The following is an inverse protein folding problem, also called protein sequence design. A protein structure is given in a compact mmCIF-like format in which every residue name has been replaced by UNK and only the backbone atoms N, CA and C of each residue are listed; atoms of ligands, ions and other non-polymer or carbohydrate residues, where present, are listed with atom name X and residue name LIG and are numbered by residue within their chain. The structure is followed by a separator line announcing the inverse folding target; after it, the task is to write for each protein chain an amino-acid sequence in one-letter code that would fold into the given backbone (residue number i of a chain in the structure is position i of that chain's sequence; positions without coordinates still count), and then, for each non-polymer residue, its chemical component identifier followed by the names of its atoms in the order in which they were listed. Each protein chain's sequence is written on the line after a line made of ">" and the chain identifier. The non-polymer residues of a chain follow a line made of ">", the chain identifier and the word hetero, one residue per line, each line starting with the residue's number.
data_IF_541758251088
#
_entry.id   IF_541758251088
#
_cell.length_a   1.000
_cell.length_b   1.000
_cell.length_c   1.000
_cell.angle_alpha   90.00
_cell.angle_beta   90.00
_cell.angle_gamma   90.00
#
_symmetry.space_group_name_H-M   'P 1'
#
loop_
_entity.id
_entity.type
_entity.pdbx_description
1 polymer ?
#
# COMPACT_ATOMS: atom_id res chain seq x y z
N UNK A 1 -9.35 -11.07 -27.10
CA UNK A 1 -8.70 -10.31 -25.91
C UNK A 1 -9.17 -9.47 -25.02
N UNK A 2 -9.53 -9.22 -24.14
CA UNK A 2 -9.70 -7.98 -23.27
C UNK A 2 -7.89 -8.15 -22.87
N UNK A 3 -7.77 -6.79 -23.38
CA UNK A 3 -6.06 -6.38 -22.76
C UNK A 3 -5.99 -5.50 -21.85
N UNK A 4 -6.51 -6.37 -20.64
CA UNK A 4 -6.43 -6.16 -19.58
C UNK A 4 -4.91 -5.01 -18.58
N UNK A 5 -5.66 -3.63 -17.94
CA UNK A 5 -5.00 -2.40 -17.45
C UNK A 5 -4.09 -3.16 -16.36
N UNK A 6 -3.02 -2.92 -16.10
CA UNK A 6 -1.94 -3.11 -15.18
C UNK A 6 -1.59 -1.75 -14.46
N UNK A 7 -0.83 -1.98 -13.28
CA UNK A 7 -0.13 -0.79 -12.38
C UNK A 7 1.28 -1.27 -13.23
N UNK A 8 2.35 -0.12 -13.93
CA UNK A 8 3.59 -0.53 -13.74
C UNK A 8 3.89 0.69 -13.14
N UNK A 9 5.08 -0.28 -12.12
CA UNK A 9 5.61 0.04 -10.73
C UNK A 9 7.37 0.09 -11.39
N UNK A 10 7.50 1.58 -11.10
CA UNK A 10 8.93 2.03 -11.22
C UNK A 10 9.43 2.41 -10.53
N UNK A 11 10.55 1.82 -10.17
CA UNK A 11 11.64 2.12 -9.06
C UNK A 11 12.31 3.34 -8.85
N UNK A 12 11.83 4.21 -7.74
CA UNK A 12 12.87 6.06 -7.78
C UNK A 12 13.85 5.88 -6.68
N UNK A 13 13.88 4.71 -5.89
CA UNK A 13 15.11 4.80 -5.11
C UNK A 13 14.35 4.52 -3.03
N UNK A 14 14.56 5.50 -2.73
CA UNK A 14 13.87 5.74 -1.56
C UNK A 14 12.02 6.54 -1.38
N UNK A 15 11.85 6.42 -2.48
CA UNK A 15 10.55 7.36 -2.47
C UNK A 15 9.46 6.19 -2.67
N UNK A 16 8.25 6.41 -2.61
CA UNK A 16 7.09 5.59 -3.20
C UNK A 16 6.96 5.42 -4.54
N UNK A 17 7.24 4.80 -4.92
CA UNK A 17 7.01 4.26 -6.63
C UNK A 17 5.77 4.43 -7.10
N UNK A 18 6.39 5.72 -8.24
CA UNK A 18 4.99 6.00 -8.84
C UNK A 18 4.40 4.72 -9.47
N UNK A 19 2.70 5.07 -9.36
CA UNK A 19 2.01 4.37 -10.04
C UNK A 19 1.70 5.15 -11.17
N UNK A 20 2.01 3.88 -12.48
CA UNK A 20 1.48 4.30 -13.78
C UNK A 20 0.12 3.21 -14.54
N UNK A 21 -0.68 3.57 -15.12
CA UNK A 21 -2.32 2.67 -15.84
C UNK A 21 -1.19 2.30 -16.96
N UNK A 22 -1.15 1.06 -17.55
CA UNK A 22 -0.84 1.06 -18.90
C UNK A 22 -1.23 -0.34 -19.16
N UNK A 23 -1.09 -0.48 -20.60
CA UNK A 23 -1.58 -1.79 -20.49
C UNK A 23 -0.51 -3.25 -20.29
N UNK A 24 -1.31 -4.38 -19.70
CA UNK A 24 -0.82 -5.19 -19.12
C UNK A 24 0.89 -6.02 -19.44
N UNK A 25 0.78 -6.08 -21.12
CA UNK A 25 2.01 -6.62 -21.81
C UNK A 25 3.01 -5.46 -21.91
N UNK A 26 2.76 -4.05 -21.35
CA UNK A 26 3.86 -2.76 -21.40
C UNK A 26 4.00 -3.14 -19.63
N UNK A 27 2.99 -3.20 -18.71
CA UNK A 27 3.32 -3.54 -17.56
C UNK A 27 4.54 -4.41 -17.12
N UNK A 28 4.44 -5.44 -17.71
CA UNK A 28 5.29 -6.55 -17.61
C UNK A 28 6.54 -6.01 -17.95
N UNK A 29 6.91 -5.20 -18.73
CA UNK A 29 8.36 -4.64 -18.98
C UNK A 29 9.07 -3.49 -17.61
N UNK A 30 8.58 -3.09 -16.95
CA UNK A 30 8.66 -2.25 -15.60
C UNK A 30 9.28 -3.23 -14.55
N UNK A 31 9.69 -2.64 -14.04
CA UNK A 31 10.89 -2.96 -12.52
C UNK A 31 9.54 -4.22 -11.70
N UNK A 32 8.61 -3.46 -11.82
CA UNK A 32 7.70 -4.68 -11.08
C UNK A 32 6.03 -4.10 -11.74
N UNK A 33 4.94 -5.01 -12.08
CA UNK A 33 3.60 -4.69 -11.93
C UNK A 33 2.67 -5.56 -11.15
N UNK A 34 1.73 -4.42 -11.41
CA UNK A 34 0.26 -5.51 -10.60
C UNK A 34 -0.65 -5.07 -11.03
N UNK A 35 -2.00 -6.64 -11.28
CA UNK A 35 -3.11 -6.50 -12.17
C UNK A 35 -3.79 -5.24 -11.68
N UNK A 36 -4.93 -4.12 -12.29
CA UNK A 36 -5.35 -3.60 -12.09
C UNK A 36 -6.80 -4.22 -11.09
N UNK A 37 -7.17 -4.93 -11.19
CA UNK A 37 -8.62 -5.05 -10.55
C UNK A 37 -8.29 -5.76 -9.37
N UNK A 38 -7.06 -6.06 -8.56
CA UNK A 38 -6.51 -6.98 -7.40
C UNK A 38 -6.74 -5.84 -6.15
N UNK A 39 -6.32 -4.21 -6.53
CA UNK A 39 -6.75 -3.62 -5.31
C UNK A 39 -7.91 -3.56 -4.75
N UNK A 40 -9.30 -3.33 -5.63
CA UNK A 40 -10.63 -2.55 -5.12
C UNK A 40 -10.85 -3.45 -4.45
N UNK A 41 -10.71 -4.73 -4.09
CA UNK A 41 -10.45 -5.96 -2.79
C UNK A 41 -9.70 -6.09 -2.14
N UNK A 42 -8.74 -5.72 -0.87
CA UNK A 42 -9.78 -5.48 0.11
C UNK A 42 -8.96 -4.48 0.99
N UNK A 43 -8.33 -3.53 0.60
CA UNK A 43 -7.77 -2.17 1.17
C UNK A 43 -8.32 -1.79 2.60
N UNK A 44 -9.63 -2.74 2.72
CA UNK A 44 -10.34 -2.68 4.35
C UNK A 44 -10.68 -3.35 5.54
N UNK A 45 -9.45 -3.99 5.44
CA UNK A 45 -9.26 -5.40 6.67
C UNK A 45 -7.90 -5.16 7.22
N UNK A 46 -7.18 -3.91 7.57
CA UNK A 46 -6.59 -4.17 8.62
C UNK A 46 -7.13 -4.49 9.91
N UNK A 47 -6.80 -5.56 10.58
CA UNK A 47 -7.31 -5.98 11.67
C UNK A 47 -7.03 -4.98 12.93
N UNK A 48 -7.51 -3.71 13.11
CA UNK A 48 -7.48 -2.82 14.55
C UNK A 48 -8.09 -3.06 15.78
N UNK A 49 -7.25 -3.46 16.82
CA UNK A 49 -8.34 -3.96 18.10
C UNK A 49 -9.09 -2.77 18.35
N UNK A 50 -10.28 -2.39 18.70
CA UNK A 50 -11.34 -1.74 18.54
C UNK A 50 -11.11 -0.78 19.90
N UNK A 51 -10.29 -1.12 20.88
CA UNK A 51 -9.61 -0.11 21.88
C UNK A 51 -8.45 0.63 21.18
N UNK A 52 -7.95 0.42 20.22
CA UNK A 52 -6.96 0.99 19.23
C UNK A 52 -7.64 2.10 17.83
N UNK A 53 -8.81 1.74 17.27
CA UNK A 53 -9.20 1.71 16.52
C UNK A 53 -9.46 3.06 15.90
N UNK A 54 -9.83 4.31 17.16
CA UNK A 54 -9.79 5.11 17.34
C UNK A 54 -8.84 6.33 16.98
N UNK A 55 -7.14 5.67 17.97
CA UNK A 55 -6.24 5.74 17.64
C UNK A 55 -5.62 6.11 16.62
N UNK A 56 -5.70 4.77 16.09
CA UNK A 56 -5.32 4.83 14.51
C UNK A 56 -5.92 5.45 13.21
N UNK A 57 -7.23 5.78 13.26
CA UNK A 57 -8.02 6.72 12.77
C UNK A 57 -7.14 8.12 12.97
N UNK A 58 -7.14 8.54 13.62
CA UNK A 58 -6.27 10.07 14.45
C UNK A 58 -4.59 9.52 13.42
N UNK A 59 -4.14 9.15 13.97
CA UNK A 59 -2.89 8.73 13.26
C UNK A 59 -2.93 8.82 11.66
N UNK A 60 -3.48 7.90 11.31
CA UNK A 60 -3.87 7.93 9.72
C UNK A 60 -4.46 9.16 8.55
N UNK A 61 -5.61 9.95 9.76
CA UNK A 61 -5.96 11.31 8.93
C UNK A 61 -4.95 12.42 8.90
N UNK A 62 -3.85 12.32 10.00
CA UNK A 62 -3.32 13.00 9.74
C UNK A 62 -2.00 12.58 8.80
N UNK A 63 -1.50 11.83 8.79
CA UNK A 63 -0.55 10.94 7.61
C UNK A 63 -1.49 10.91 6.17
N UNK A 64 -2.10 11.22 6.61
CA UNK A 64 -3.26 11.58 4.58
C UNK A 64 -3.01 12.74 4.14
N UNK A 65 -3.11 13.65 5.46
CA UNK A 65 -3.11 14.81 4.91
C UNK A 65 -1.53 15.34 4.56
N UNK A 66 -0.67 14.90 5.22
CA UNK A 66 0.93 15.29 5.20
C UNK A 66 1.38 14.47 3.98
N UNK A 67 0.49 13.62 3.29
CA UNK A 67 1.01 12.42 2.18
C UNK A 67 2.03 11.72 2.40
N UNK A 68 2.21 11.03 4.26
CA UNK A 68 3.60 10.02 4.55
C UNK A 68 2.57 9.06 5.06
N UNK A 69 1.54 8.28 4.38
CA UNK A 69 0.47 7.62 4.77
C UNK A 69 0.82 6.40 3.64
N UNK A 70 1.55 5.20 3.48
CA UNK A 70 1.69 4.41 2.64
C UNK A 70 1.51 2.95 2.23
N UNK A 71 0.99 2.66 1.59
CA UNK A 71 0.43 1.12 1.62
C UNK A 71 2.19 0.28 1.16
N UNK A 72 2.56 -1.25 1.97
CA UNK A 72 3.51 -1.85 1.76
C UNK A 72 2.52 -2.78 1.15
N UNK A 73 3.21 -3.48 0.00
CA UNK A 73 2.45 -4.37 -0.76
C UNK A 73 4.12 -5.52 -0.81
N UNK A 74 3.41 -6.68 -1.01
CA UNK A 74 4.37 -7.60 -1.64
C UNK A 74 3.69 -8.18 -2.55
N UNK A 75 4.33 -8.13 -3.90
CA UNK A 75 3.48 -8.74 -5.35
C UNK A 75 4.40 -9.71 -5.92
N UNK A 76 3.81 -10.85 -5.81
CA UNK A 76 4.29 -12.24 -7.02
C UNK A 76 4.72 -11.98 -8.21
N UNK A 77 5.51 -12.90 -8.34
CA UNK A 77 5.49 -13.32 -10.13
C UNK A 77 4.26 -12.98 -11.00
N UNK A 78 3.19 -13.25 -10.38
CA UNK A 78 2.02 -13.33 -11.53
C UNK A 78 1.68 -12.43 -11.64
N UNK A 79 2.03 -10.55 -10.53
CA UNK A 79 1.69 -9.57 -9.95
C UNK A 79 0.30 -9.34 -9.23
N UNK A 80 0.52 -10.70 -8.76
CA UNK A 80 -0.79 -10.53 -7.57
C UNK A 80 -0.40 -9.76 -6.76
N UNK A 81 -0.85 -8.43 -5.90
CA UNK A 81 -0.60 -8.29 -4.60
C UNK A 81 -0.99 -8.95 -3.64
N UNK A 82 -0.23 -8.39 -2.32
CA UNK A 82 -0.33 -8.55 -0.87
C UNK A 82 -0.23 -7.73 -0.05
N UNK A 83 -1.17 -7.12 0.33
CA UNK A 83 -1.28 -6.09 1.62
C UNK A 83 0.03 -6.61 2.54
N UNK A 84 0.98 -6.15 3.06
CA UNK A 84 1.97 -6.45 3.86
C UNK A 84 1.91 -5.80 5.14
N UNK A 85 1.97 -4.48 5.16
CA UNK A 85 1.71 -3.09 6.50
C UNK A 85 1.16 -2.03 5.20
N UNK A 86 0.86 -1.28 6.53
CA UNK A 86 0.26 0.33 5.83
C UNK A 86 1.66 0.87 6.77
N UNK A 87 2.48 2.16 6.12
CA UNK A 87 3.72 2.90 6.52
C UNK A 87 3.10 4.12 7.00
N UNK A 88 3.39 4.57 8.07
CA UNK A 88 2.86 5.82 8.46
C UNK A 88 4.27 6.85 8.84
N UNK A 89 4.93 7.71 8.19
CA UNK A 89 6.05 8.29 8.45
C UNK A 89 7.39 7.50 7.90
N UNK A 90 6.70 6.68 7.20
CA UNK A 90 7.94 4.93 7.23
C UNK A 90 7.65 4.64 8.02
N UNK A 91 7.44 4.30 9.25
CA UNK A 91 6.77 3.58 10.25
C UNK A 91 5.99 2.57 9.78
N UNK A 92 5.89 1.23 10.41
CA UNK A 92 4.86 0.36 10.68
C UNK A 92 3.82 1.12 11.67
N UNK A 93 2.36 0.94 11.14
CA UNK A 93 1.18 1.25 12.34
C UNK A 93 1.59 0.24 13.13
N UNK A 94 2.01 -0.76 13.38
CA UNK A 94 1.45 -1.35 14.34
C UNK A 94 2.34 -0.91 15.31
N UNK A 95 4.13 -0.74 14.89
CA UNK A 95 4.61 -0.12 15.70
C UNK A 95 4.22 1.26 16.49
N UNK A 96 4.01 1.91 16.05
CA UNK A 96 3.23 3.26 16.20
C UNK A 96 2.07 2.84 17.30
N UNK A 97 1.49 1.98 17.21
CA UNK A 97 0.40 1.53 17.86
C UNK A 97 0.87 1.12 19.28
N UNK A 98 2.22 0.37 19.54
CA UNK A 98 3.01 0.14 20.33
C UNK A 98 2.96 1.06 21.30
N UNK A 99 4.18 2.11 21.00
CA UNK A 99 4.91 3.32 20.91
C UNK A 99 3.64 4.32 21.96
N UNK A 100 2.24 4.05 21.86
CA UNK A 100 1.73 5.26 22.36
C UNK A 100 0.85 4.50 23.54
N UNK A 101 0.95 2.99 23.78
CA UNK A 101 0.55 2.02 25.06
C UNK A 101 1.55 2.30 25.93
N UNK A 102 2.60 2.73 26.04
CA UNK A 102 3.73 3.00 26.84
C UNK A 102 3.96 4.41 27.77
N UNK A 103 2.72 5.06 27.56
CA UNK A 103 2.29 6.29 28.17
C UNK A 103 0.79 6.40 28.94
#
# INVERSE_FOLDING_TARGET
>A
MVKGCSYCLTDVGKQAPKVQIVDTPSAKLCDGFMQYDDLQAPLNRFYIAETQAKKAEGILRQARLDNTAYLRLSINKKGAPRIVDLLIDGRPLKQLLKEVSDE
#
